data_IF_182653076460
#
_entry.id   IF_182653076460
#
_cell.length_a   1.000
_cell.length_b   1.000
_cell.length_c   1.000
_cell.angle_alpha   90.00
_cell.angle_beta   90.00
_cell.angle_gamma   90.00
#
_symmetry.space_group_name_H-M   'P 1'
#
loop_
_entity.id
_entity.type
_entity.pdbx_description
1 polymer ?
#
# COMPACT_ATOMS: atom_id res chain seq x y z
N UNK A 1 -23.80 -4.53 -2.09
CA UNK A 1 -22.72 -5.37 -2.15
C UNK A 1 -22.30 -6.44 -3.07
N UNK A 2 -21.46 -7.00 -3.15
CA UNK A 2 -21.03 -7.75 -4.57
C UNK A 2 -21.47 -9.05 -4.86
N UNK A 3 -22.15 -9.77 -3.63
CA UNK A 3 -23.22 -10.53 -4.27
C UNK A 3 -24.55 -10.05 -4.59
N UNK A 4 -24.73 -8.91 -4.34
CA UNK A 4 -26.36 -8.49 -5.01
C UNK A 4 -25.81 -7.85 -6.09
N UNK A 5 -24.49 -7.77 -6.56
CA UNK A 5 -24.48 -7.19 -8.17
C UNK A 5 -24.36 -8.41 -8.91
N UNK A 6 -23.84 -9.36 -8.28
CA UNK A 6 -23.62 -10.76 -9.39
C UNK A 6 -24.91 -11.70 -9.69
N UNK A 7 -25.84 -11.61 -8.52
CA UNK A 7 -27.13 -11.85 -8.70
C UNK A 7 -27.79 -11.36 -10.04
N UNK A 8 -27.45 -10.00 -10.00
CA UNK A 8 -28.03 -9.43 -11.56
C UNK A 8 -27.14 -9.63 -13.04
N UNK A 9 -26.33 -10.55 -12.73
CA UNK A 9 -25.24 -11.09 -13.66
C UNK A 9 -25.40 -12.65 -14.14
N UNK A 10 -27.17 -12.81 -14.71
CA UNK A 10 -27.55 -13.74 -15.47
C UNK A 10 -26.92 -14.03 -16.69
N UNK A 11 -25.93 -14.84 -16.85
CA UNK A 11 -25.01 -15.55 -18.16
C UNK A 11 -24.22 -14.45 -18.95
N UNK A 12 -23.81 -12.97 -17.95
CA UNK A 12 -22.93 -12.55 -18.33
C UNK A 12 -21.24 -12.57 -17.47
N UNK A 13 -20.34 -12.16 -18.63
CA UNK A 13 -18.84 -12.19 -17.87
C UNK A 13 -18.62 -11.26 -17.09
N UNK A 14 -17.91 -12.06 -15.93
CA UNK A 14 -17.42 -10.87 -14.98
C UNK A 14 -16.48 -10.21 -14.65
N UNK A 15 -15.52 -9.32 -15.00
CA UNK A 15 -14.70 -9.13 -14.30
C UNK A 15 -13.81 -9.16 -12.85
N UNK A 16 -13.38 -10.77 -12.79
CA UNK A 16 -13.00 -11.15 -11.05
C UNK A 16 -12.55 -10.32 -10.56
N UNK A 17 -11.28 -9.52 -11.21
CA UNK A 17 -10.41 -8.85 -10.61
C UNK A 17 -11.26 -7.47 -9.88
N UNK A 18 -11.70 -6.79 -10.67
CA UNK A 18 -12.22 -5.67 -10.71
C UNK A 18 -13.13 -5.99 -9.28
N UNK A 19 -14.52 -6.84 -9.10
CA UNK A 19 -15.10 -7.35 -8.17
C UNK A 19 -14.41 -7.22 -7.15
N UNK A 20 -13.02 -8.15 -7.02
CA UNK A 20 -12.70 -8.79 -6.09
C UNK A 20 -11.87 -7.31 -4.88
N UNK A 21 -11.39 -6.34 -5.93
CA UNK A 21 -10.88 -5.31 -5.52
C UNK A 21 -11.28 -4.30 -4.86
N UNK A 22 -12.94 -4.00 -5.23
CA UNK A 22 -13.87 -3.45 -4.91
C UNK A 22 -14.05 -4.05 -3.90
N UNK A 23 -14.13 -5.35 -3.64
CA UNK A 23 -14.92 -6.27 -2.46
C UNK A 23 -13.43 -5.87 -0.94
N UNK A 24 -12.48 -5.74 -2.02
CA UNK A 24 -11.19 -5.31 -0.31
C UNK A 24 -11.31 -4.01 -0.22
N UNK A 25 -11.24 -3.34 -0.98
CA UNK A 25 -11.61 -1.65 -0.51
C UNK A 25 -12.50 -1.70 0.47
N UNK A 26 -13.77 -1.90 0.20
CA UNK A 26 -15.18 -1.81 0.98
C UNK A 26 -14.56 -2.74 2.63
N UNK A 27 -13.68 -3.54 2.98
CA UNK A 27 -13.79 -4.25 3.82
C UNK A 27 -12.73 -3.72 4.56
N UNK A 28 -11.45 -3.16 3.85
CA UNK A 28 -10.49 -2.58 4.52
C UNK A 28 -11.55 -1.07 5.16
N UNK A 29 -11.81 -0.82 5.00
CA UNK A 29 -12.51 0.63 4.91
C UNK A 29 -13.64 0.37 6.01
N UNK A 30 -14.40 -0.59 6.09
CA UNK A 30 -15.13 -0.82 7.23
C UNK A 30 -14.02 -1.51 8.63
N UNK A 31 -12.88 -1.90 8.22
CA UNK A 31 -12.38 -2.92 9.47
C UNK A 31 -11.80 -1.19 9.74
N UNK A 32 -10.68 -0.62 8.78
CA UNK A 32 -10.13 0.44 9.42
C UNK A 32 -10.59 1.57 10.00
N UNK A 33 -11.68 2.38 8.98
CA UNK A 33 -12.36 3.53 9.42
C UNK A 33 -14.07 3.07 10.44
N UNK A 34 -14.62 2.33 9.94
CA UNK A 34 -15.54 1.60 10.72
C UNK A 34 -16.70 2.10 9.78
N UNK A 35 -16.85 2.73 8.59
CA UNK A 35 -17.39 3.09 7.44
C UNK A 35 -17.46 2.22 6.20
N UNK A 36 -18.20 2.91 4.79
CA UNK A 36 -17.80 2.14 3.30
C UNK A 36 -16.85 3.06 3.11
N UNK A 37 -16.78 2.11 2.37
CA UNK A 37 -14.90 2.49 1.25
C UNK A 37 -15.63 3.92 1.03
N UNK A 38 -16.96 4.05 -0.16
CA UNK A 38 -17.45 5.21 -0.40
C UNK A 38 -17.59 6.40 0.31
N UNK A 39 -17.91 6.52 1.42
CA UNK A 39 -18.09 7.40 2.49
C UNK A 39 -16.51 7.36 3.14
N UNK A 40 -15.09 6.62 2.94
CA UNK A 40 -14.07 7.20 3.12
C UNK A 40 -13.13 7.09 1.95
N UNK A 41 -13.70 7.26 0.94
CA UNK A 41 -13.00 7.46 -0.41
C UNK A 41 -11.86 8.95 -0.14
N UNK A 42 -13.03 9.83 0.01
CA UNK A 42 -12.34 11.37 0.08
C UNK A 42 -11.02 11.31 1.47
N UNK A 43 -11.25 10.76 2.15
CA UNK A 43 -10.16 10.46 2.99
C UNK A 43 -8.74 9.84 2.69
N UNK A 44 -9.26 8.74 1.79
CA UNK A 44 -8.17 8.23 1.51
C UNK A 44 -7.22 8.63 0.30
N UNK A 45 -8.00 9.22 -0.65
CA UNK A 45 -7.30 10.19 -1.75
C UNK A 45 -6.35 11.21 -0.83
N UNK A 46 -7.27 11.84 -0.33
CA UNK A 46 -6.28 13.00 0.74
C UNK A 46 -5.16 12.46 1.23
N UNK A 47 -5.33 11.21 1.79
CA UNK A 47 -4.21 10.56 2.65
C UNK A 47 -2.99 9.76 1.94
N UNK A 48 -3.93 9.58 0.64
CA UNK A 48 -2.81 9.40 -0.17
C UNK A 48 -2.12 10.16 -1.19
N UNK A 49 -3.05 11.30 -1.31
CA UNK A 49 -2.21 12.37 -2.29
C UNK A 49 -0.74 13.16 -0.77
N UNK A 50 -1.29 13.32 0.72
CA UNK A 50 -0.25 13.23 1.45
C UNK A 50 0.76 12.59 1.45
N UNK A 51 0.43 11.45 1.32
CA UNK A 51 1.63 10.59 1.32
C UNK A 51 2.95 10.70 0.19
N UNK A 52 2.24 10.81 -0.71
CA UNK A 52 3.34 11.41 -2.17
C UNK A 52 3.90 12.80 -1.67
N UNK A 53 2.91 13.36 -1.66
CA UNK A 53 3.64 14.97 -0.64
C UNK A 53 4.60 14.58 -0.44
N UNK A 54 4.46 14.03 1.50
CA UNK A 54 5.34 13.41 2.37
C UNK A 54 6.48 13.02 1.54
N UNK A 55 6.50 11.68 0.73
CA UNK A 55 7.61 10.45 0.38
C UNK A 55 8.50 11.91 -0.59
N UNK A 56 7.75 12.38 -1.40
CA UNK A 56 8.78 13.43 -2.09
C UNK A 56 9.34 14.68 -1.15
N UNK A 57 8.98 14.82 -0.30
CA UNK A 57 9.70 15.83 0.39
C UNK A 57 10.77 15.15 1.77
N UNK A 58 10.30 13.55 2.41
CA UNK A 58 11.51 12.95 3.03
C UNK A 58 12.71 12.68 2.41
N UNK A 59 12.97 13.23 0.81
CA UNK A 59 13.84 13.14 0.44
C UNK A 59 14.74 14.63 0.10
N UNK A 60 13.79 15.81 0.80
CA UNK A 60 14.17 17.15 1.08
C UNK A 60 14.24 17.36 2.76
N UNK A 61 13.87 17.14 3.36
CA UNK A 61 13.52 17.39 5.06
C UNK A 61 14.91 16.84 5.51
N UNK A 62 16.27 17.34 4.94
CA UNK A 62 17.33 17.05 6.13
C UNK A 62 16.73 18.08 6.63
N UNK A 63 16.20 17.76 8.51
CA UNK A 63 15.67 18.48 9.35
C UNK A 63 16.87 19.24 9.48
N UNK A 64 17.27 20.36 9.95
CA UNK A 64 18.25 21.02 10.24
C UNK A 64 18.32 20.75 11.51
N UNK A 65 19.47 20.35 12.18
CA UNK A 65 19.51 19.82 13.96
C UNK A 65 19.55 18.69 14.28
N UNK A 66 19.35 17.66 13.54
CA UNK A 66 19.00 16.13 14.14
C UNK A 66 20.23 15.60 13.46
N UNK A 67 21.83 16.38 13.32
CA UNK A 67 23.22 16.08 12.12
C UNK A 67 23.45 15.21 13.60
N UNK A 68 23.30 15.30 14.86
CA UNK A 68 24.09 14.89 15.98
C UNK A 68 24.00 13.17 16.16
N UNK A 69 23.50 12.53 14.86
CA UNK A 69 23.42 11.09 15.00
C UNK A 69 24.12 10.93 13.87
N UNK A 70 25.00 11.16 13.38
CA UNK A 70 26.26 10.13 12.86
C UNK A 70 26.10 8.85 13.13
N UNK A 71 25.89 8.36 14.03
CA UNK A 71 25.55 6.93 14.43
C UNK A 71 24.53 6.54 13.90
N UNK A 72 23.65 6.47 13.09
CA UNK A 72 22.25 5.36 12.56
C UNK A 72 22.58 5.34 10.79
N UNK A 73 24.00 6.24 10.46
CA UNK A 73 24.57 5.60 9.04
C UNK A 73 24.84 4.59 8.66
N UNK A 74 25.46 3.98 10.28
CA UNK A 74 26.33 2.41 10.53
C UNK A 74 25.35 2.04 11.05
N UNK A 75 23.93 1.80 10.37
CA UNK A 75 23.49 0.57 10.90
C UNK A 75 22.79 -0.13 9.72
N UNK A 76 22.98 0.75 8.43
CA UNK A 76 22.29 0.17 6.99
C UNK A 76 23.10 -0.46 6.18
N UNK A 77 24.17 -0.87 6.73
CA UNK A 77 25.05 -2.04 6.31
C UNK A 77 24.85 -2.94 7.03
N UNK A 78 23.66 -3.56 6.46
CA UNK A 78 23.76 -5.50 6.98
C UNK A 78 24.82 -6.14 6.21
N UNK A 79 26.04 -6.55 6.85
CA UNK A 79 26.64 -7.27 5.64
C UNK A 79 26.17 -8.45 5.15
N UNK A 80 24.44 -8.98 5.29
CA UNK A 80 24.12 -10.15 4.93
C UNK A 80 23.17 -9.51 4.09
N UNK A 81 22.77 -8.47 3.45
CA UNK A 81 21.92 -7.99 2.27
C UNK A 81 22.74 -8.56 0.97
N UNK A 82 23.77 -8.76 1.10
CA UNK A 82 24.89 -9.24 -0.21
C UNK A 82 24.77 -10.78 -0.48
N UNK A 83 23.95 -11.63 0.55
CA UNK A 83 24.13 -13.15 0.91
C UNK A 83 22.24 -13.44 1.10
N UNK A 84 21.45 -12.57 1.05
CA UNK A 84 20.69 -13.48 1.11
C UNK A 84 19.81 -13.45 -0.80
N UNK A 85 19.90 -15.03 -0.72
CA UNK A 85 18.63 -15.57 -2.12
C UNK A 85 17.67 -14.46 -1.91
N UNK A 86 17.55 -14.10 -3.51
CA UNK A 86 16.33 -13.11 -3.67
C UNK A 86 15.55 -14.06 -4.58
N UNK A 87 14.17 -14.04 -4.81
CA UNK A 87 13.52 -14.80 -5.39
C UNK A 87 13.57 -15.12 -6.61
N UNK A 88 14.20 -14.10 -7.58
CA UNK A 88 15.05 -14.52 -8.06
C UNK A 88 15.63 -15.12 -8.93
N UNK A 89 16.72 -16.11 -8.17
CA UNK A 89 17.51 -16.90 -7.61
C UNK A 89 17.29 -18.40 -7.73
N UNK A 90 15.83 -18.09 -7.12
CA UNK A 90 15.24 -19.48 -6.85
C UNK A 90 14.11 -19.80 -8.05
N UNK A 91 13.92 -18.50 -9.24
CA UNK A 91 13.16 -18.83 -10.16
C UNK A 91 13.92 -19.70 -11.23
N UNK A 92 14.77 -19.66 -11.41
CA UNK A 92 16.08 -19.79 -12.60
C UNK A 92 16.78 -21.03 -11.97
N UNK A 93 16.50 -21.69 -11.19
CA UNK A 93 17.37 -23.16 -10.76
C UNK A 93 16.78 -24.58 -11.22
#
# INVERSE_FOLDING_TARGET
MMLERWKHHEGKEIEVFEEFRALTSEVISRTAFGSSYLEGKVIFEMLTKMAVIVSKNRLKIRLPGLWNRSSFDMANNDPDEKNRITLDDVVDG
#
